data_IF_010039384509
#
_entry.id   IF_010039384509
#
_cell.length_a   1.000
_cell.length_b   1.000
_cell.length_c   1.000
_cell.angle_alpha   90.00
_cell.angle_beta   90.00
_cell.angle_gamma   90.00
#
_symmetry.space_group_name_H-M   'P 1'
#
loop_
_entity.id
_entity.type
_entity.pdbx_description
1 polymer ?
#
# COMPACT_ATOMS: atom_id res chain seq x y z
N UNK A 1 -15.23 -2.92 -2.60
CA UNK A 1 -14.22 -3.47 -3.06
C UNK A 1 -12.41 -3.48 -2.55
N UNK A 2 -12.06 -2.26 -2.22
CA UNK A 2 -11.39 -1.89 -1.78
C UNK A 2 -11.05 -2.20 -0.29
N UNK A 3 -11.95 -2.01 0.81
CA UNK A 3 -11.54 -2.25 2.05
C UNK A 3 -11.55 -3.83 1.96
N UNK A 4 -12.19 -4.90 1.29
CA UNK A 4 -11.54 -6.60 1.60
C UNK A 4 -10.11 -6.35 0.79
N UNK A 5 -9.74 -6.04 0.01
CA UNK A 5 -8.58 -5.72 -0.71
C UNK A 5 -7.68 -5.61 0.56
N UNK A 6 -8.04 -4.24 1.15
CA UNK A 6 -7.09 -4.24 2.48
C UNK A 6 -6.80 -4.53 3.72
N UNK A 7 -7.84 -5.12 3.81
CA UNK A 7 -7.89 -6.27 5.37
C UNK A 7 -7.23 -7.39 4.37
N UNK A 8 -6.88 -7.80 3.32
CA UNK A 8 -6.37 -9.08 3.28
C UNK A 8 -4.80 -8.89 2.96
N UNK A 9 -4.41 -7.75 3.00
CA UNK A 9 -3.22 -7.19 3.27
C UNK A 9 -2.14 -7.11 4.36
N UNK A 10 -1.21 -7.57 4.36
CA UNK A 10 0.04 -7.58 5.90
C UNK A 10 -0.22 -5.54 6.01
N UNK A 11 0.11 -5.49 7.22
CA UNK A 11 0.64 -4.39 7.70
C UNK A 11 1.21 -3.05 6.88
N UNK A 12 2.40 -3.69 6.08
CA UNK A 12 3.05 -2.90 5.92
C UNK A 12 2.34 -2.65 4.13
N UNK A 13 1.91 -3.78 3.28
CA UNK A 13 1.46 -3.42 2.30
C UNK A 13 0.45 -2.51 2.46
N UNK A 14 -0.69 -2.58 3.13
CA UNK A 14 -1.87 -1.77 4.08
C UNK A 14 -1.35 -0.05 3.71
N UNK A 15 -0.19 0.04 4.87
CA UNK A 15 -0.39 1.69 4.74
C UNK A 15 0.60 2.00 3.00
N UNK A 16 0.80 1.19 2.71
CA UNK A 16 1.31 1.88 1.06
C UNK A 16 0.74 1.80 0.22
N UNK A 17 -0.24 0.45 0.20
CA UNK A 17 -2.06 0.97 -0.61
C UNK A 17 -2.58 2.31 0.05
N UNK A 18 -2.67 2.22 1.17
CA UNK A 18 -3.41 4.00 1.70
C UNK A 18 -2.97 4.79 0.94
N UNK A 19 -1.62 4.83 1.58
CA UNK A 19 -1.06 6.23 0.61
C UNK A 19 -1.21 6.51 -0.60
N UNK A 20 -1.23 5.14 -1.74
CA UNK A 20 -1.50 5.34 -2.98
C UNK A 20 -2.46 5.83 -3.13
N UNK A 21 -3.64 5.14 -2.89
CA UNK A 21 -5.36 5.77 -3.31
C UNK A 21 -4.96 7.01 -2.56
N UNK A 22 -4.64 7.69 -1.29
CA UNK A 22 -4.78 8.89 -0.82
C UNK A 22 -4.42 9.75 -1.62
N UNK A 23 -3.06 9.71 -2.35
CA UNK A 23 -2.50 10.22 -3.26
C UNK A 23 -2.62 10.68 -4.47
N UNK A 24 -3.59 9.87 -5.13
CA UNK A 24 -4.55 9.95 -6.05
C UNK A 24 -5.53 10.97 -6.19
N UNK A 25 -5.83 11.00 -5.11
CA UNK A 25 -7.37 11.49 -4.87
C UNK A 25 -7.16 13.12 -4.25
N UNK A 26 -6.02 13.67 -4.54
CA UNK A 26 -5.59 14.98 -3.50
C UNK A 26 -5.29 15.82 -2.39
N UNK A 27 -5.78 16.73 -2.51
CA UNK A 27 -6.54 17.35 -1.27
C UNK A 27 -7.61 16.51 -0.83
N UNK A 28 -7.25 16.39 0.67
CA UNK A 28 -8.04 15.41 1.65
C UNK A 28 -8.65 14.48 1.30
N UNK A 29 -7.49 13.61 0.27
CA UNK A 29 -7.95 11.83 -0.01
C UNK A 29 -7.32 11.09 1.43
N UNK A 30 -6.06 11.70 2.19
CA UNK A 30 -5.87 11.16 3.52
C UNK A 30 -7.00 11.02 4.02
N UNK A 31 -8.21 12.22 4.64
CA UNK A 31 -8.84 11.50 5.29
C UNK A 31 -9.80 11.13 5.14
N UNK A 32 -10.22 10.79 3.71
CA UNK A 32 -11.25 10.35 2.57
C UNK A 32 -10.64 8.52 3.56
N UNK A 33 -9.58 8.37 2.66
CA UNK A 33 -9.13 6.88 2.35
C UNK A 33 -9.27 6.94 4.41
N UNK A 34 -8.90 7.12 5.26
CA UNK A 34 -8.42 7.28 6.36
C UNK A 34 -10.05 6.82 7.33
N UNK A 35 -11.03 7.64 6.76
CA UNK A 35 -11.99 6.86 7.04
C UNK A 35 -12.95 5.84 6.42
N UNK A 36 -12.58 5.39 4.80
CA UNK A 36 -12.83 4.50 4.30
C UNK A 36 -12.44 3.02 4.67
N UNK A 37 -11.03 3.17 4.85
CA UNK A 37 -9.97 1.71 5.41
C UNK A 37 -10.56 1.75 6.50
N UNK A 38 -11.08 2.61 7.96
CA UNK A 38 -10.95 2.35 9.10
C UNK A 38 -9.49 2.85 9.82
N UNK A 39 -8.54 3.12 9.37
CA UNK A 39 -7.00 3.66 9.52
C UNK A 39 -6.93 4.91 9.77
N UNK A 40 -5.89 4.91 10.82
CA UNK A 40 -5.40 5.87 10.95
C UNK A 40 -4.96 7.52 10.10
N UNK A 41 -4.74 8.95 9.90
CA UNK A 41 -4.63 9.70 8.84
C UNK A 41 -2.61 9.27 8.53
N UNK A 42 -2.31 9.26 10.16
CA UNK A 42 -0.83 9.15 10.03
C UNK A 42 -0.33 8.16 9.95
N UNK A 43 -0.99 6.67 9.74
CA UNK A 43 -0.47 5.59 9.24
C UNK A 43 -0.65 6.15 7.35
N UNK A 44 -1.16 6.40 6.96
CA UNK A 44 -1.24 7.11 5.45
C UNK A 44 -0.17 7.92 5.16
N UNK A 45 -0.09 9.12 6.28
CA UNK A 45 1.05 9.58 5.76
C UNK A 45 2.20 9.10 5.98
N UNK A 46 2.51 8.36 6.62
CA UNK A 46 3.61 7.40 7.19
C UNK A 46 3.95 6.11 5.65
N UNK A 47 2.83 6.16 5.02
CA UNK A 47 3.02 5.33 3.98
C UNK A 47 3.69 6.44 2.60
N UNK A 48 2.97 7.59 2.80
CA UNK A 48 3.75 8.42 1.34
C UNK A 48 4.90 8.84 1.66
N UNK A 49 5.42 8.77 2.79
CA UNK A 49 6.94 9.24 3.44
C UNK A 49 7.69 7.80 2.88
N UNK A 50 7.17 6.54 3.18
CA UNK A 50 8.32 5.61 2.65
C UNK A 50 7.93 5.17 1.15
N UNK A 51 6.71 5.75 0.70
CA UNK A 51 7.43 5.92 -0.90
C UNK A 51 8.02 6.99 -1.58
N UNK A 52 7.70 7.88 -1.21
CA UNK A 52 8.81 9.19 -1.07
C UNK A 52 10.50 9.13 -1.06
N UNK A 53 10.45 8.78 0.28
CA UNK A 53 11.78 8.10 0.57
C UNK A 53 12.91 7.29 -0.02
N UNK A 54 12.23 6.36 -0.67
CA UNK A 54 12.79 5.68 -1.17
C UNK A 54 13.36 4.49 -1.01
N UNK A 55 13.26 4.08 0.28
CA UNK A 55 13.27 2.75 0.99
C UNK A 55 12.71 1.51 0.24
N UNK A 56 14.20 1.26 -0.34
CA UNK A 56 14.05 -0.16 -1.26
C UNK A 56 12.57 -0.44 -1.55
N UNK A 57 11.83 -0.26 -2.48
CA UNK A 57 11.42 -1.41 -2.46
C UNK A 57 11.34 -2.97 -1.84
N UNK A 58 11.03 -3.13 -0.91
CA UNK A 58 10.97 -4.70 -0.57
C UNK A 58 9.94 -5.64 -1.83
N UNK A 59 9.48 -5.27 -2.85
CA UNK A 59 9.16 -6.04 -3.63
C UNK A 59 9.75 -6.81 -4.32
N UNK A 60 11.67 -7.12 -3.72
CA UNK A 60 12.40 -8.77 -3.83
C UNK A 60 11.43 -9.80 -3.41
N UNK A 61 10.09 -9.73 -2.98
CA UNK A 61 9.52 -10.85 -2.14
C UNK A 61 8.20 -10.75 -3.19
N UNK A 62 8.18 -10.12 -4.56
CA UNK A 62 7.09 -10.85 -5.85
C UNK A 62 8.00 -11.63 -6.20
N UNK A 63 7.89 -13.09 -5.22
CA UNK A 63 8.51 -14.14 -6.31
C UNK A 63 7.65 -14.27 -7.49
N UNK A 64 9.05 -14.88 -8.60
CA UNK A 64 8.45 -14.54 -9.98
C UNK A 64 8.02 -16.33 -9.71
N UNK A 65 6.92 -16.53 -9.64
CA UNK A 65 6.24 -17.51 -10.19
C UNK A 65 6.01 -18.12 -11.38
N UNK A 66 6.74 -18.91 -12.35
CA UNK A 66 6.93 -19.25 -13.56
C UNK A 66 8.78 -19.24 -14.22
N UNK A 67 8.91 -20.34 -14.61
CA UNK A 67 8.89 -21.16 -15.38
C UNK A 67 10.03 -21.97 -15.39
N UNK A 68 9.50 -23.14 -15.90
CA UNK A 68 10.55 -24.68 -16.24
C UNK A 68 11.14 -25.41 -15.19
N UNK A 69 11.17 -26.56 -14.69
CA UNK A 69 11.04 -27.87 -15.89
C UNK A 69 11.73 -27.94 -16.42
N UNK A 70 12.49 -29.13 -15.46
CA UNK A 70 13.68 -30.14 -16.42
C UNK A 70 14.46 -30.10 -17.94
N UNK A 71 15.90 -29.97 -18.07
CA UNK A 71 16.13 -30.76 -18.90
C UNK A 71 18.02 -30.87 -18.53
#
# INVERSE_FOLDING_TARGET
>A
MMERLYRSLRENDRRRYAAIEATKLGHGGVDYIARLLGCDPKTIRQGVIELEGGDELDTQRIRKKGVGGSE
#
